data_IF_629047478232
#
_entry.id   IF_629047478232
#
_cell.length_a   1.000
_cell.length_b   1.000
_cell.length_c   1.000
_cell.angle_alpha   90.00
_cell.angle_beta   90.00
_cell.angle_gamma   90.00
#
_symmetry.space_group_name_H-M   'P 1'
#
loop_
_entity.id
_entity.type
_entity.pdbx_description
1 polymer ?
#
# COMPACT_ATOMS: atom_id res chain seq x y z
N UNK A 1 -6.60 13.58 0.60
CA UNK A 1 -7.13 13.03 -0.78
C UNK A 1 -6.32 11.95 -0.86
N UNK A 2 -4.81 11.75 -1.07
CA UNK A 2 -4.03 10.35 -1.18
C UNK A 2 -4.13 9.48 -0.35
N UNK A 3 -4.64 9.45 1.21
CA UNK A 3 -5.05 8.10 2.00
C UNK A 3 -6.29 7.46 1.23
N UNK A 4 -6.92 8.03 1.02
CA UNK A 4 -8.63 6.83 0.44
C UNK A 4 -8.08 6.36 -0.99
N UNK A 5 -7.00 6.93 -1.55
CA UNK A 5 -6.36 6.52 -2.95
C UNK A 5 -5.49 4.98 -2.14
N UNK A 6 -4.21 5.50 -1.43
CA UNK A 6 -3.23 4.98 -1.32
C UNK A 6 -3.95 3.15 -0.43
N UNK A 7 -5.59 3.08 0.11
CA UNK A 7 -5.94 2.16 1.06
C UNK A 7 -7.15 1.62 -0.44
N UNK A 8 -7.73 2.42 -1.41
CA UNK A 8 -8.48 1.32 -2.55
C UNK A 8 -7.39 0.58 -2.92
N UNK A 9 -6.17 1.55 -3.52
CA UNK A 9 -4.98 1.04 -4.34
C UNK A 9 -4.38 -0.16 -3.97
N UNK A 10 -3.78 -0.13 -2.71
CA UNK A 10 -3.42 -1.02 -1.35
C UNK A 10 -4.51 -2.72 -1.89
N UNK A 11 -5.86 -1.95 -1.59
CA UNK A 11 -7.09 -3.48 -1.58
C UNK A 11 -6.70 -3.91 -2.98
N UNK A 12 -6.84 -3.15 -4.35
CA UNK A 12 -6.74 -3.82 -4.80
C UNK A 12 -5.52 -4.69 -5.30
N UNK A 13 -4.29 -4.38 -5.20
CA UNK A 13 -3.04 -4.72 -5.67
C UNK A 13 -2.78 -6.26 -4.16
N UNK A 14 -3.41 -6.22 -3.33
CA UNK A 14 -3.43 -7.47 -2.36
C UNK A 14 -4.92 -8.33 -2.99
N UNK A 15 -6.07 -8.31 -3.87
CA UNK A 15 -6.92 -9.03 -4.28
C UNK A 15 -5.73 -9.54 -5.43
N UNK A 16 -5.57 -8.92 -6.10
CA UNK A 16 -4.22 -9.06 -7.59
C UNK A 16 -3.38 -10.39 -7.29
N UNK A 17 -2.62 -9.87 -5.59
CA UNK A 17 -1.74 -10.88 -5.16
C UNK A 17 -2.53 -12.22 -4.71
N UNK A 18 -3.31 -12.03 -3.78
CA UNK A 18 -4.25 -13.61 -3.46
C UNK A 18 -5.08 -14.16 -4.68
N UNK A 19 -5.22 -13.14 -5.49
CA UNK A 19 -5.88 -14.18 -7.07
C UNK A 19 -4.57 -14.73 -7.49
N UNK A 20 -3.59 -14.65 -7.77
CA UNK A 20 -1.93 -14.83 -8.20
C UNK A 20 -1.86 -16.43 -7.61
N UNK A 21 -2.04 -16.08 -6.36
CA UNK A 21 -1.50 -17.34 -4.97
C UNK A 21 -2.92 -18.53 -5.44
N UNK A 22 -3.57 -18.23 -5.94
CA UNK A 22 -4.76 -19.36 -5.95
C UNK A 22 -5.72 -18.91 -4.34
N UNK A 23 -5.54 -18.02 -3.71
CA UNK A 23 -5.72 -18.50 -2.43
C UNK A 23 -7.35 -17.53 -2.18
N UNK A 24 -8.20 -18.23 -1.54
CA UNK A 24 -9.20 -17.37 -1.15
C UNK A 24 -8.81 -15.88 -0.67
N UNK A 25 -9.51 -14.40 -1.13
CA UNK A 25 -9.65 -13.19 -0.72
C UNK A 25 -9.76 -13.03 0.75
N UNK A 26 -9.27 -12.59 1.50
CA UNK A 26 -9.45 -12.56 2.65
C UNK A 26 -9.18 -10.69 3.14
N UNK A 27 -10.64 -10.22 3.56
CA UNK A 27 -10.38 -8.43 3.92
C UNK A 27 -10.15 -8.19 5.17
N UNK A 28 -9.30 -9.03 6.18
CA UNK A 28 -9.01 -8.26 7.47
C UNK A 28 -7.22 -8.44 6.64
N UNK A 29 -6.99 -9.38 5.85
CA UNK A 29 -5.58 -9.35 5.61
C UNK A 29 -5.29 -8.43 4.90
N UNK A 30 -6.44 -7.87 3.78
CA UNK A 30 -5.73 -7.30 2.81
C UNK A 30 -6.15 -5.65 3.44
N UNK A 31 -6.49 -5.24 4.45
CA UNK A 31 -6.64 -4.09 5.30
C UNK A 31 -5.58 -4.09 6.22
N UNK A 32 -4.54 -4.84 6.85
CA UNK A 32 -3.47 -4.59 7.03
C UNK A 32 -2.56 -4.51 6.30
N UNK A 33 -2.63 -5.37 5.16
CA UNK A 33 -1.33 -5.16 3.91
C UNK A 33 -1.66 -3.73 3.42
N UNK A 34 -2.73 -3.20 3.30
CA UNK A 34 -2.70 -1.84 2.66
C UNK A 34 -2.46 -0.50 3.52
N UNK A 35 -2.82 -0.82 5.33
CA UNK A 35 -2.16 0.04 6.01
C UNK A 35 -0.75 -0.09 6.51
N UNK A 36 0.31 -1.16 6.13
CA UNK A 36 1.63 -1.43 5.95
C UNK A 36 2.41 -0.58 4.74
N UNK A 37 1.45 -1.09 3.51
CA UNK A 37 1.75 -0.20 2.14
C UNK A 37 1.62 1.45 1.97
N UNK A 38 0.71 1.69 3.33
CA UNK A 38 0.21 3.26 3.23
C UNK A 38 1.48 3.54 4.01
N UNK A 39 2.08 3.14 5.49
CA UNK A 39 2.81 3.62 6.07
C UNK A 39 4.28 3.47 5.35
N UNK A 40 4.73 2.70 4.57
CA UNK A 40 6.15 2.48 3.97
C UNK A 40 6.19 3.89 2.70
N UNK A 41 4.91 3.78 1.81
CA UNK A 41 5.38 4.78 1.27
C UNK A 41 4.98 6.14 1.82
N UNK A 42 4.40 6.09 2.81
CA UNK A 42 4.60 7.76 3.71
C UNK A 42 6.03 7.89 4.31
N UNK A 43 6.96 7.20 4.55
CA UNK A 43 7.93 6.85 4.83
C UNK A 43 9.00 7.25 3.90
N UNK A 44 8.89 6.82 3.06
CA UNK A 44 9.37 6.30 1.92
C UNK A 44 9.46 7.99 0.88
N UNK A 45 8.12 8.76 0.84
CA UNK A 45 7.50 9.79 0.22
C UNK A 45 8.22 10.97 1.00
N UNK A 46 7.48 11.20 2.35
CA UNK A 46 8.33 11.82 3.10
C UNK A 46 9.48 12.39 3.63
N UNK A 47 10.08 11.01 4.17
CA UNK A 47 11.59 11.11 5.10
C UNK A 47 12.22 10.58 4.17
N UNK A 48 12.01 9.68 3.19
CA UNK A 48 13.65 9.11 1.87
C UNK A 48 13.96 10.31 0.80
N UNK A 49 12.39 10.02 0.08
CA UNK A 49 12.68 10.64 -1.71
C UNK A 49 12.88 12.15 -1.25
N UNK A 50 12.13 13.03 -0.45
CA UNK A 50 12.07 14.55 -0.26
C UNK A 50 13.57 15.20 0.30
N UNK A 51 14.33 14.24 1.25
CA UNK A 51 15.86 14.65 1.35
C UNK A 51 16.03 15.51 0.30
N UNK A 52 16.59 14.20 -0.84
CA UNK A 52 16.99 14.24 -1.97
C UNK A 52 16.50 14.36 -3.18
N UNK A 53 15.71 15.62 -3.10
CA UNK A 53 15.51 16.29 -4.58
C UNK A 53 15.71 17.71 -3.92
N UNK A 54 16.01 18.29 -3.29
CA UNK A 54 16.68 19.63 -2.92
C UNK A 54 18.02 19.64 -3.31
N UNK A 55 18.60 19.06 -4.36
CA UNK A 55 20.07 19.64 -4.64
C UNK A 55 19.46 19.60 -6.87
#
# INVERSE_FOLDING_TARGET
>A
MTVIWALLIGGVVSYVLTSMAGDPFNLNTSLIISAIIAVVIFVLGDGILKGNSQE
#
